data_IF_347622037828
#
_entry.id   IF_347622037828
#
_cell.length_a   1.000
_cell.length_b   1.000
_cell.length_c   1.000
_cell.angle_alpha   90.00
_cell.angle_beta   90.00
_cell.angle_gamma   90.00
#
_symmetry.space_group_name_H-M   'P 1'
#
loop_
_entity.id
_entity.type
_entity.pdbx_description
1 polymer ?
#
# COMPACT_ATOMS: atom_id res chain seq x y z
N UNK A 1 1.07 -26.46 2.36
CA UNK A 1 0.66 -25.16 2.22
C UNK A 1 -1.10 -25.31 1.99
N UNK A 2 -1.02 -24.67 3.27
CA UNK A 2 -2.72 -24.74 3.72
C UNK A 2 -3.29 -23.29 3.63
N UNK A 3 -3.39 -23.00 1.42
CA UNK A 3 -3.53 -21.78 1.65
C UNK A 3 -5.16 -21.42 2.33
N UNK A 4 -5.30 -20.50 2.70
CA UNK A 4 -6.52 -20.40 3.75
C UNK A 4 -7.31 -19.36 2.82
N UNK A 5 -8.09 -19.78 1.54
CA UNK A 5 -8.61 -19.09 0.65
C UNK A 5 -9.89 -18.25 1.42
N UNK A 6 -9.86 -16.78 1.57
CA UNK A 6 -10.93 -16.09 1.96
C UNK A 6 -11.97 -15.63 1.32
N UNK A 7 -13.36 -15.45 1.26
CA UNK A 7 -14.14 -14.80 0.47
C UNK A 7 -13.52 -13.69 -0.54
N UNK A 8 -13.86 -14.44 -1.77
CA UNK A 8 -13.33 -13.48 -3.00
C UNK A 8 -14.49 -12.14 -2.92
N UNK A 9 -13.28 -10.91 -3.00
CA UNK A 9 -13.55 -9.58 -3.09
C UNK A 9 -13.93 -9.27 -4.25
N UNK A 10 -15.08 -8.56 -4.73
CA UNK A 10 -15.78 -7.99 -5.75
C UNK A 10 -14.56 -6.85 -6.17
N UNK A 11 -14.82 -6.50 -7.62
CA UNK A 11 -13.76 -5.30 -7.94
C UNK A 11 -14.29 -3.71 -7.51
N UNK A 12 -15.71 -3.41 -6.88
CA UNK A 12 -16.59 -2.50 -6.83
C UNK A 12 -15.80 -2.65 -5.02
N UNK A 13 -15.38 -3.05 -4.48
CA UNK A 13 -15.29 -3.06 -2.86
C UNK A 13 -13.01 -2.40 -3.10
N UNK A 14 -12.78 -1.03 -3.05
CA UNK A 14 -11.86 -0.87 -3.25
C UNK A 14 -11.41 -0.63 -1.60
N UNK A 15 -12.16 -0.47 -0.73
CA UNK A 15 -11.29 -0.03 1.25
C UNK A 15 -10.55 -1.27 1.29
N UNK A 16 -10.22 -2.12 0.83
CA UNK A 16 -9.34 -3.26 1.51
C UNK A 16 -7.93 -3.02 0.54
N UNK A 17 -8.05 -2.65 -0.73
CA UNK A 17 -7.15 -1.82 -1.53
C UNK A 17 -6.94 -0.80 -0.93
N UNK A 18 -7.83 0.42 -0.50
CA UNK A 18 -6.99 1.61 0.05
C UNK A 18 -6.17 1.57 1.78
N UNK A 19 -6.67 0.27 2.45
CA UNK A 19 -5.79 0.06 3.45
C UNK A 19 -4.65 -0.43 3.26
N UNK A 20 -4.18 -1.44 2.19
CA UNK A 20 -3.23 -1.83 1.98
C UNK A 20 -2.28 -0.83 1.02
N UNK A 21 -2.59 -0.19 0.37
CA UNK A 21 -2.11 1.09 -0.06
C UNK A 21 -1.45 2.00 1.01
N UNK A 22 -2.61 2.14 2.32
CA UNK A 22 -1.92 2.91 3.44
C UNK A 22 -0.92 2.57 4.23
N UNK A 23 -0.33 1.49 3.97
CA UNK A 23 0.35 0.20 5.06
C UNK A 23 -0.45 -0.03 6.02
N UNK A 24 -1.69 0.20 6.13
CA UNK A 24 -3.08 0.36 7.64
C UNK A 24 -3.69 -1.27 7.90
N UNK A 25 -3.62 -1.94 8.39
CA UNK A 25 -4.35 -2.97 9.07
C UNK A 25 -5.73 -3.06 9.32
N UNK A 26 -6.62 -3.55 8.26
CA UNK A 26 -8.19 -3.10 8.50
C UNK A 26 -8.66 -4.09 9.64
N UNK A 27 -9.73 -3.69 10.50
CA UNK A 27 -9.96 -4.10 11.77
C UNK A 27 -10.47 -4.73 11.84
N UNK A 28 -11.54 -5.40 10.33
CA UNK A 28 -12.21 -6.45 10.38
C UNK A 28 -11.33 -7.49 9.92
N UNK A 29 -10.48 -7.48 9.65
CA UNK A 29 -9.17 -8.25 9.08
C UNK A 29 -8.67 -8.71 10.82
N UNK A 30 -8.13 -7.92 11.49
CA UNK A 30 -7.26 -8.15 12.93
C UNK A 30 -8.37 -8.75 13.59
N UNK A 31 -9.43 -8.39 14.10
CA UNK A 31 -10.47 -9.08 15.22
C UNK A 31 -10.36 -10.68 14.13
N UNK A 32 -10.45 -11.22 12.85
CA UNK A 32 -10.47 -12.36 12.11
C UNK A 32 -9.00 -13.10 12.70
N UNK A 33 -7.87 -12.53 12.54
CA UNK A 33 -6.45 -12.84 12.84
C UNK A 33 -6.39 -13.17 14.05
N UNK A 34 -6.85 -12.33 14.87
CA UNK A 34 -6.67 -12.67 16.43
C UNK A 34 -7.39 -13.82 16.86
N UNK A 35 -8.25 -14.29 16.30
CA UNK A 35 -9.52 -14.76 17.03
C UNK A 35 -8.90 -16.68 16.10
N UNK A 36 -8.22 -16.99 14.79
CA UNK A 36 -8.19 -17.46 14.10
C UNK A 36 -6.71 -17.54 14.11
N UNK A 37 -5.76 -16.77 13.88
CA UNK A 37 -4.44 -17.24 13.26
C UNK A 37 -3.50 -15.86 14.40
N UNK A 38 -3.38 -16.09 15.32
CA UNK A 38 -2.58 -14.99 16.30
C UNK A 38 -0.93 -15.46 15.68
N UNK A 39 -0.66 -16.35 15.42
CA UNK A 39 0.30 -16.49 14.74
C UNK A 39 1.38 -15.91 13.70
N UNK A 40 0.34 -15.55 12.86
CA UNK A 40 0.72 -14.42 11.86
C UNK A 40 1.20 -13.42 11.97
N UNK A 41 1.25 -12.96 13.28
CA UNK A 41 1.31 -11.28 13.98
C UNK A 41 2.88 -11.32 13.91
N UNK A 42 3.37 -10.68 13.65
CA UNK A 42 4.73 -10.08 13.54
C UNK A 42 5.00 -8.11 14.40
N UNK A 43 5.59 -8.45 15.76
CA UNK A 43 5.64 -7.46 16.59
C UNK A 43 4.15 -6.48 16.09
N UNK A 44 3.22 -6.73 16.33
CA UNK A 44 1.72 -6.20 16.54
C UNK A 44 1.19 -6.10 14.56
N UNK A 45 2.31 -6.46 13.94
CA UNK A 45 2.24 -6.20 12.24
C UNK A 45 1.62 -7.46 11.15
N UNK A 46 1.17 -6.86 10.19
CA UNK A 46 0.99 -8.25 9.54
C UNK A 46 1.27 -8.18 8.18
N UNK A 47 2.55 -9.43 7.56
CA UNK A 47 2.97 -8.87 6.34
C UNK A 47 2.16 -9.78 4.79
N UNK A 48 1.39 -9.16 4.35
CA UNK A 48 0.89 -9.02 2.84
C UNK A 48 1.59 -9.57 1.76
N UNK A 49 1.10 -10.50 1.24
CA UNK A 49 1.94 -10.68 -0.26
C UNK A 49 0.86 -10.19 -1.40
N UNK A 50 0.89 -9.42 -1.64
CA UNK A 50 0.56 -9.15 -3.14
C UNK A 50 0.97 -9.89 -4.09
N UNK A 51 0.17 -10.51 -5.45
CA UNK A 51 0.70 -11.28 -6.46
C UNK A 51 -0.02 -10.32 -7.58
N UNK A 52 0.69 -9.81 -8.57
CA UNK A 52 0.23 -9.35 -9.57
C UNK A 52 0.76 -10.17 -11.18
N UNK A 53 -0.62 -10.77 -11.20
CA UNK A 53 -0.77 -11.76 -12.67
C UNK A 53 -0.89 -10.97 -14.09
N UNK A 54 -0.74 -9.84 -14.43
CA UNK A 54 -0.74 -9.39 -15.41
C UNK A 54 0.47 -9.40 -16.63
N UNK A 55 1.49 -9.80 -16.03
CA UNK A 55 2.62 -9.96 -16.58
C UNK A 55 3.01 -11.45 -16.63
N UNK A 56 2.09 -12.19 -16.60
CA UNK A 56 2.86 -13.53 -16.33
C UNK A 56 3.11 -14.42 -17.38
N UNK A 57 2.61 -13.89 -18.79
CA UNK A 57 3.31 -14.69 -20.16
C UNK A 57 4.40 -13.58 -20.69
N UNK A 58 5.58 -14.05 -21.39
CA UNK A 58 5.67 -15.80 -20.90
C UNK A 58 6.54 -16.21 -20.29
N UNK A 59 6.77 -15.73 -19.26
CA UNK A 59 7.47 -16.19 -17.79
C UNK A 59 6.59 -16.60 -17.07
N UNK A 60 6.07 -17.71 -16.30
CA UNK A 60 4.90 -18.22 -15.39
C UNK A 60 5.10 -17.56 -14.04
N UNK A 61 6.14 -16.33 -13.88
CA UNK A 61 6.89 -15.36 -12.20
C UNK A 61 5.86 -14.52 -12.81
N UNK A 62 4.49 -14.65 -11.25
CA UNK A 62 4.14 -13.40 -11.02
C UNK A 62 4.90 -12.39 -10.27
N UNK A 63 4.41 -10.82 -10.69
CA UNK A 63 5.61 -9.58 -9.54
C UNK A 63 4.85 -10.34 -8.28
N UNK A 64 5.33 -10.20 -7.68
CA UNK A 64 5.32 -10.54 -5.80
C UNK A 64 5.88 -9.57 -5.21
N UNK A 65 4.81 -8.50 -4.39
CA UNK A 65 5.29 -7.67 -3.54
C UNK A 65 5.08 -8.04 -2.04
N UNK A 66 5.76 -7.78 -0.96
CA UNK A 66 5.33 -7.72 0.05
C UNK A 66 5.19 -6.32 1.09
N UNK A 67 4.10 -6.58 1.19
CA UNK A 67 3.44 -4.99 1.97
C UNK A 67 3.44 -5.32 3.47
N UNK A 68 4.00 -4.51 4.33
CA UNK A 68 3.77 -4.52 6.11
C UNK A 68 2.21 -3.47 6.42
N UNK A 69 1.58 -4.44 7.13
CA UNK A 69 0.59 -3.18 7.36
C UNK A 69 0.62 -3.46 9.18
N UNK A 70 0.02 -1.75 9.38
CA UNK A 70 0.72 -2.04 10.69
C UNK A 70 -1.07 -1.66 11.26
N UNK A 71 -0.80 -1.43 12.45
CA UNK A 71 -2.03 -1.50 13.13
C UNK A 71 -2.14 -0.37 13.75
N UNK A 72 -3.76 0.31 13.14
CA UNK A 72 -4.20 1.55 13.30
C UNK A 72 -3.96 2.55 14.67
N UNK A 73 -4.22 3.93 14.87
CA UNK A 73 -4.66 4.18 16.43
C UNK A 73 -6.02 4.17 16.64
N UNK A 74 -6.47 3.49 16.12
CA UNK A 74 -8.16 3.30 15.96
C UNK A 74 -7.77 1.78 16.53
N UNK A 75 -7.13 0.77 16.31
CA UNK A 75 -6.62 -0.53 16.75
C UNK A 75 -5.96 -0.26 18.48
N UNK A 76 -5.28 0.43 18.36
CA UNK A 76 -4.74 0.84 19.93
C UNK A 76 -5.45 1.25 20.82
N UNK A 77 -6.64 2.34 20.77
CA UNK A 77 -7.37 2.29 21.36
C UNK A 77 -8.45 1.39 21.48
N UNK A 78 -8.86 1.03 20.76
CA UNK A 78 -9.54 -0.56 21.21
C UNK A 78 -9.33 -1.97 22.19
N UNK A 79 -8.11 -2.02 21.92
CA UNK A 79 -6.96 -2.54 22.55
C UNK A 79 -6.99 -2.05 23.96
N UNK A 80 -6.83 -0.77 23.96
CA UNK A 80 -6.89 -0.32 25.20
C UNK A 80 -8.01 -0.63 26.10
N UNK A 81 -9.08 -0.14 25.17
CA UNK A 81 -10.56 -0.26 25.52
C UNK A 81 -10.87 -1.90 26.44
N UNK A 82 -10.68 -2.78 25.79
CA UNK A 82 -11.07 -4.05 25.81
C UNK A 82 -9.90 -4.84 27.55
N UNK A 83 -8.61 -3.90 27.96
CA UNK A 83 -7.79 -5.04 28.34
C UNK A 83 -8.62 -3.69 29.65
N UNK A 84 -9.07 -2.51 29.43
CA UNK A 84 -9.56 -1.99 30.57
C UNK A 84 -11.29 -2.20 30.98
N UNK A 85 -11.18 -3.07 30.08
CA UNK A 85 -12.99 -3.01 30.46
C UNK A 85 -12.88 -4.23 31.68
N UNK A 86 -12.50 -4.81 31.65
CA UNK A 86 -12.37 -6.07 33.07
C UNK A 86 -12.51 -5.72 34.41
N UNK A 87 -11.62 -4.24 34.90
CA UNK A 87 -10.82 -3.86 36.08
C UNK A 87 -11.26 -2.58 36.45
N UNK A 88 -11.65 -2.52 37.81
CA UNK A 88 -11.34 -0.84 38.41
C UNK A 88 -9.59 -0.23 37.57
N UNK A 89 -9.89 0.19 36.58
CA UNK A 89 -8.36 1.03 36.34
C UNK A 89 -8.83 2.36 36.59
N UNK A 90 -7.67 2.88 37.25
CA UNK A 90 -7.90 4.44 37.47
C UNK A 90 -7.68 5.04 35.96
N UNK A 91 -8.21 6.58 35.71
CA UNK A 91 -7.66 7.20 34.43
C UNK A 91 -6.17 7.67 34.35
N UNK A 92 -5.37 7.49 35.66
CA UNK A 92 -4.21 7.56 35.28
C UNK A 92 -3.53 5.94 35.17
N UNK A 93 -3.83 5.31 35.73
CA UNK A 93 -3.06 3.84 34.86
C UNK A 93 -3.71 3.92 33.19
N UNK A 94 -4.49 3.97 32.78
CA UNK A 94 -5.40 3.94 31.26
C UNK A 94 -4.98 4.87 31.02
N UNK A 95 -4.11 6.12 30.94
CA UNK A 95 -3.40 7.04 30.26
C UNK A 95 -1.84 6.27 30.19
N UNK A 96 -1.42 6.16 31.71
CA UNK A 96 0.06 5.42 31.23
C UNK A 96 0.39 3.94 30.72
N UNK A 97 -0.74 3.51 30.70
CA UNK A 97 -1.05 2.13 29.53
C UNK A 97 -0.97 2.50 27.93
N UNK A 98 -2.01 3.69 27.60
CA UNK A 98 -1.98 4.06 26.56
C UNK A 98 -0.61 4.64 25.84
N UNK A 99 0.06 5.29 26.72
CA UNK A 99 1.38 6.09 26.54
C UNK A 99 2.21 5.22 26.14
N UNK A 100 2.36 4.18 26.92
CA UNK A 100 3.13 3.28 26.77
C UNK A 100 3.10 2.01 25.39
N UNK A 101 1.83 1.95 25.22
CA UNK A 101 1.65 1.44 24.10
C UNK A 101 1.61 1.76 23.00
N UNK A 102 1.19 2.95 22.52
CA UNK A 102 1.66 4.38 21.60
C UNK A 102 3.27 4.48 21.17
N UNK A 103 4.01 4.62 22.54
CA UNK A 103 5.02 4.57 22.41
C UNK A 103 5.86 3.32 21.61
N UNK A 104 5.70 2.09 22.55
CA UNK A 104 6.05 0.91 21.67
C UNK A 104 5.60 0.46 20.35
N UNK A 105 4.51 0.77 19.91
CA UNK A 105 4.56 0.92 18.49
C UNK A 105 4.45 1.97 16.98
N UNK A 106 4.21 3.46 18.05
CA UNK A 106 5.06 4.19 16.94
C UNK A 106 6.57 3.95 16.38
N UNK A 107 6.78 4.49 14.61
CA UNK A 107 7.59 4.41 13.53
C UNK A 107 8.56 5.42 14.98
N UNK A 108 9.84 5.26 14.42
CA UNK A 108 11.35 6.03 14.77
C UNK A 108 10.49 7.49 14.14
N UNK A 109 10.45 8.49 15.31
CA UNK A 109 10.27 9.78 14.67
C UNK A 109 11.77 10.92 14.49
N UNK A 110 12.09 10.83 13.17
CA UNK A 110 13.09 11.71 13.66
C UNK A 110 12.77 13.19 13.68
N UNK A 111 13.11 13.84 14.57
CA UNK A 111 12.94 14.73 15.44
C UNK A 111 14.10 16.10 15.36
N UNK A 112 15.27 15.55 14.39
CA UNK A 112 15.98 16.24 14.04
C UNK A 112 15.95 17.39 13.13
N UNK A 113 15.90 18.76 13.62
CA UNK A 113 15.96 19.68 12.43
C UNK A 113 16.89 19.98 11.24
N UNK A 114 17.89 18.78 10.95
CA UNK A 114 19.05 18.59 9.63
C UNK A 114 19.03 19.00 8.10
N UNK A 115 18.73 20.40 7.69
CA UNK A 115 18.67 20.63 6.02
C UNK A 115 18.99 19.39 5.43
N UNK A 116 19.81 18.45 6.12
CA UNK A 116 20.45 17.41 4.76
C UNK A 116 19.31 16.05 4.79
N UNK A 117 18.36 16.26 5.06
CA UNK A 117 17.50 14.62 5.04
C UNK A 117 16.45 15.91 4.31
N UNK A 118 16.04 17.10 4.21
CA UNK A 118 15.24 17.86 3.13
C UNK A 118 15.94 17.45 1.80
N UNK A 119 17.91 17.72 1.52
CA UNK A 119 18.44 17.56 0.43
C UNK A 119 18.51 16.19 0.10
N UNK A 120 18.45 14.70 0.73
CA UNK A 120 18.56 13.75 0.45
C UNK A 120 16.95 13.19 0.02
N UNK A 121 15.85 14.00 0.46
CA UNK A 121 14.28 13.74 -0.14
C UNK A 121 14.22 14.47 -1.55
N UNK A 122 15.10 15.34 -1.89
CA UNK A 122 14.69 16.53 -2.67
C UNK A 122 15.76 15.85 -4.14
N UNK A 123 16.66 15.20 -3.92
CA UNK A 123 17.68 14.28 -4.46
C UNK A 123 16.54 12.83 -5.05
N UNK A 124 16.32 12.27 -4.21
CA UNK A 124 15.28 10.86 -4.61
C UNK A 124 14.16 11.45 -5.15
N UNK A 125 13.29 12.53 -4.87
CA UNK A 125 11.91 12.98 -5.72
C UNK A 125 12.99 13.44 -6.99
N UNK A 126 13.91 14.06 -7.43
CA UNK A 126 14.49 14.67 -8.53
C UNK A 126 14.99 13.40 -9.34
N UNK A 127 15.43 12.39 -9.00
CA UNK A 127 16.11 10.79 -9.54
C UNK A 127 14.74 10.02 -10.15
N UNK A 128 13.43 10.01 -9.11
CA UNK A 128 12.21 9.07 -9.41
C UNK A 128 11.92 9.82 -10.81
N UNK A 129 12.34 11.37 -10.92
CA UNK A 129 10.93 11.97 -11.78
C UNK A 129 12.43 12.24 -12.77
N UNK A 130 13.51 12.66 -12.58
CA UNK A 130 14.04 12.90 -13.85
C UNK A 130 13.77 12.79 -15.27
N UNK A 131 13.24 11.46 -15.86
CA UNK A 131 12.62 11.89 -17.02
C UNK A 131 10.84 11.78 -17.37
N UNK A 132 10.81 12.46 -16.14
CA UNK A 132 9.29 12.77 -15.81
C UNK A 132 9.00 14.81 -16.33
N UNK A 133 10.06 14.95 -17.49
CA UNK A 133 9.23 16.24 -17.83
C UNK A 133 8.71 16.61 -19.01
N UNK A 134 7.85 17.82 -18.80
CA UNK A 134 7.00 18.22 -20.15
C UNK A 134 7.52 17.41 -21.48
N UNK A 135 8.66 18.05 -21.86
CA UNK A 135 9.32 17.79 -22.98
C UNK A 135 9.46 15.92 -23.66
N UNK A 136 10.15 15.05 -22.71
CA UNK A 136 10.04 13.91 -22.86
C UNK A 136 8.73 13.40 -23.02
N UNK A 137 7.89 13.76 -21.72
CA UNK A 137 6.49 12.94 -21.81
C UNK A 137 5.44 13.56 -23.31
N UNK A 138 5.85 14.40 -24.13
CA UNK A 138 5.73 15.15 -25.24
C UNK A 138 5.95 13.95 -26.12
N UNK A 139 7.54 13.74 -26.65
CA UNK A 139 7.88 12.83 -27.11
C UNK A 139 7.77 11.57 -26.79
N UNK A 140 7.18 10.96 -26.36
CA UNK A 140 6.65 9.48 -25.26
C UNK A 140 5.25 9.44 -25.94
N UNK A 141 4.51 10.61 -25.96
CA UNK A 141 3.51 10.48 -26.39
C UNK A 141 3.23 10.44 -27.72
N UNK A 142 3.90 11.33 -28.81
CA UNK A 142 4.28 11.18 -30.07
C UNK A 142 4.80 10.09 -30.24
N UNK A 143 6.17 9.32 -29.74
CA UNK A 143 6.38 8.11 -30.80
C UNK A 143 5.67 6.30 -30.07
N UNK A 144 4.62 7.23 -29.03
CA UNK A 144 3.97 5.98 -28.16
C UNK A 144 3.50 4.90 -29.01
N UNK A 145 3.04 3.17 -28.76
CA UNK A 145 2.60 2.28 -29.53
C UNK A 145 0.94 3.34 -30.11
N UNK A 146 0.34 3.47 -29.44
CA UNK A 146 -0.86 4.21 -29.76
C UNK A 146 -0.82 5.48 -30.45
N UNK A 147 0.08 6.04 -30.77
CA UNK A 147 0.41 6.91 -31.89
C UNK A 147 0.96 6.76 -32.86
N UNK A 148 1.55 5.43 -32.71
CA UNK A 148 2.11 4.96 -34.43
C UNK A 148 0.56 4.15 -34.89
N UNK A 149 -0.11 3.43 -34.39
CA UNK A 149 -1.10 3.22 -34.29
C UNK A 149 -2.39 4.03 -34.78
N UNK A 150 -2.74 4.77 -34.66
CA UNK A 150 -3.02 6.10 -35.18
C UNK A 150 -2.82 6.39 -36.70
N UNK A 151 -1.55 6.98 -36.34
CA UNK A 151 -0.97 7.31 -38.11
C UNK A 151 -1.05 6.07 -39.14
N UNK A 152 -1.04 4.61 -38.84
CA UNK A 152 -1.20 3.72 -39.42
C UNK A 152 -2.67 3.54 -39.94
N UNK A 153 -3.70 3.81 -39.09
CA UNK A 153 -5.15 4.00 -39.35
C UNK A 153 -5.29 5.02 -40.37
N UNK A 154 -4.73 5.80 -40.35
CA UNK A 154 -4.69 7.34 -40.89
C UNK A 154 -4.58 6.98 -42.36
N UNK A 155 -3.18 6.51 -42.27
CA UNK A 155 -2.63 6.13 -43.88
C UNK A 155 -3.00 4.82 -44.38
N UNK A 156 -4.01 4.12 -43.68
CA UNK A 156 -4.63 3.11 -44.47
C UNK A 156 -5.97 3.89 -45.20
N UNK A 157 -6.46 4.55 -44.15
CA UNK A 157 -7.74 5.56 -44.71
C UNK A 157 -7.21 6.06 -45.89
N UNK A 158 -6.26 6.99 -46.10
CA UNK A 158 -5.56 7.45 -47.14
C UNK A 158 -5.38 6.95 -48.03
N UNK A 159 -4.81 5.48 -48.32
CA UNK A 159 -4.43 4.57 -49.31
C UNK A 159 -5.40 3.92 -50.15
N UNK A 160 -6.68 4.65 -49.56
CA UNK A 160 -7.70 3.76 -50.12
C UNK A 160 -8.40 4.61 -51.04
N UNK A 161 -8.24 4.56 -52.64
CA UNK A 161 -8.44 5.33 -53.44
C UNK A 161 -9.95 6.12 -53.40
N UNK A 162 -10.19 6.78 -53.65
CA UNK A 162 -11.75 7.39 -53.83
C UNK A 162 -12.61 6.80 -55.10
N UNK A 163 -13.71 6.35 -54.55
CA UNK A 163 -14.13 5.93 -55.83
C UNK A 163 -14.45 6.55 -56.92
#
# INVERSE_FOLDING_TARGET
>A
DNCIETTKFPYEEDQLLSYVDNEELPPAVADLLESKHPELYYSGCVIVKVQDYRQTFPHFKCDTHHVLLRPTTQSVINDVNLVTSEGEWSPEERLALESQLVMATAPPLCLDPSPAVSLVQQRLHHRRHALNTPALRCAAKQHGQIAINRKRKLDQVAAKPLP
#
